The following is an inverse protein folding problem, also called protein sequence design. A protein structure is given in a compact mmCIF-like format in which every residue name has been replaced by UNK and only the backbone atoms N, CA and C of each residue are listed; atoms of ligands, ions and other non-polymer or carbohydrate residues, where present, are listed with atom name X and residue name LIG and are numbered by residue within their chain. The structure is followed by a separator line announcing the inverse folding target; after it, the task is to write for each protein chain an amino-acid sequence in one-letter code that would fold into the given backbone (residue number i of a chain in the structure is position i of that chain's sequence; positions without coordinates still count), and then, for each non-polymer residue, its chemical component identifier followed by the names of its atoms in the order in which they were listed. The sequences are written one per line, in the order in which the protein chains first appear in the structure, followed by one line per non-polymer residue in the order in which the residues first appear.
data_IF_002789560647
#
_entry.id   IF_002789560647
#
_cell.length_a   1.000
_cell.length_b   1.000
_cell.length_c   1.000
_cell.angle_alpha   90.00
_cell.angle_beta   90.00
_cell.angle_gamma   90.00
#
_symmetry.space_group_name_H-M   'P 1'
#
loop_
_entity.id
_entity.type
_entity.pdbx_description
1 polymer ?
#
# COMPACT_ATOMS: atom_id res chain seq x y z
N UNK A 1 2.49 10.32 6.32
CA UNK A 1 2.22 9.12 7.59
C UNK A 1 1.25 8.61 7.52
N UNK A 2 -0.25 9.31 8.51
CA UNK A 2 -1.57 9.20 8.09
C UNK A 2 -2.42 8.79 6.61
N UNK A 3 -2.05 9.79 6.00
CA UNK A 3 -2.41 9.44 4.46
C UNK A 3 -1.45 8.43 3.59
N UNK A 4 -0.23 8.05 4.24
CA UNK A 4 0.66 6.65 3.25
C UNK A 4 -0.15 5.49 3.83
N UNK A 5 -0.80 5.73 5.19
CA UNK A 5 -1.33 4.39 5.33
C UNK A 5 -2.62 3.95 4.99
N UNK A 6 -3.53 5.55 5.27
CA UNK A 6 -4.65 5.28 4.42
C UNK A 6 -4.67 5.23 2.79
N UNK A 7 -3.19 5.73 2.18
CA UNK A 7 -3.00 5.50 0.71
C UNK A 7 -3.46 3.65 0.12
N UNK A 8 -2.65 2.89 1.40
CA UNK A 8 -2.57 1.39 1.17
C UNK A 8 -4.08 1.13 1.50
N UNK A 9 -4.73 1.49 2.22
CA UNK A 9 -6.23 0.51 2.65
C UNK A 9 -6.73 1.10 1.43
N UNK A 10 -7.00 2.59 0.76
CA UNK A 10 -7.75 2.65 -0.47
C UNK A 10 -7.31 1.69 -1.26
N UNK A 11 -5.80 1.61 -1.79
CA UNK A 11 -5.23 0.53 -2.99
C UNK A 11 -5.69 -1.24 -2.37
N UNK A 12 -5.78 -1.44 -1.24
CA UNK A 12 -6.30 -2.96 -1.20
C UNK A 12 -7.96 -3.34 -2.15
N UNK A 13 -8.30 -1.86 -1.13
CA UNK A 13 -9.84 -1.83 -1.75
C UNK A 13 -10.40 -1.94 -3.39
N UNK A 14 -9.04 -1.12 -3.98
CA UNK A 14 -9.21 -0.79 -5.42
C UNK A 14 -9.15 -2.66 -5.99
N UNK A 15 -8.16 -3.06 -5.51
CA UNK A 15 -7.69 -4.85 -5.49
C UNK A 15 -8.64 -5.37 -5.51
N UNK A 16 -9.56 -5.49 -4.31
CA UNK A 16 -10.66 -6.16 -3.91
C UNK A 16 -12.17 -6.28 -4.72
N UNK A 17 -12.19 -4.57 -5.27
CA UNK A 17 -13.27 -4.63 -5.95
C UNK A 17 -13.30 -4.60 -7.34
N UNK A 18 -12.33 -4.87 -7.91
CA UNK A 18 -11.95 -4.87 -9.92
C UNK A 18 -12.16 -6.14 -10.02
N UNK A 19 -13.72 -7.43 -10.17
CA UNK A 19 -13.83 -8.17 -11.01
C UNK A 19 -13.74 -8.41 -12.09
N UNK A 20 -13.01 -7.26 -12.95
CA UNK A 20 -12.32 -7.25 -14.09
C UNK A 20 -11.57 -7.78 -14.30
N UNK A 21 -9.99 -7.08 -13.38
CA UNK A 21 -9.15 -7.90 -13.71
C UNK A 21 -8.36 -9.30 -13.19
N UNK A 22 -9.77 -9.39 -12.40
CA UNK A 22 -9.85 -11.13 -12.41
C UNK A 22 -10.64 -11.90 -12.99
N UNK A 23 -11.70 -11.61 -13.99
CA UNK A 23 -11.69 -11.83 -15.52
C UNK A 23 -10.76 -11.85 -16.70
N UNK A 24 -9.94 -10.70 -16.37
CA UNK A 24 -8.86 -10.89 -17.60
C UNK A 24 -7.69 -11.78 -16.79
N UNK A 25 -7.44 -11.68 -15.82
CA UNK A 25 -6.61 -12.81 -15.11
C UNK A 25 -7.00 -14.37 -15.76
N UNK A 26 -8.73 -14.71 -15.03
CA UNK A 26 -9.06 -16.05 -15.64
C UNK A 26 -8.98 -16.32 -17.09
N UNK A 27 -9.40 -15.40 -17.83
CA UNK A 27 -9.33 -15.24 -19.32
C UNK A 27 -8.17 -15.96 -19.72
N UNK A 28 -6.98 -15.32 -19.22
CA UNK A 28 -5.44 -15.30 -19.65
C UNK A 28 -4.85 -16.80 -19.53
N UNK A 29 -4.91 -16.87 -17.97
CA UNK A 29 -4.66 -18.04 -17.06
C UNK A 29 -5.69 -18.81 -17.39
N UNK A 30 -5.06 -20.15 -18.37
CA UNK A 30 -5.77 -21.66 -18.33
C UNK A 30 -5.27 -22.46 -16.50
N UNK A 31 -5.69 -22.46 -15.73
CA UNK A 31 -6.24 -23.20 -14.86
C UNK A 31 -4.37 -23.51 -14.05
N UNK A 32 -4.21 -23.06 -13.13
CA UNK A 32 -3.64 -23.35 -11.88
C UNK A 32 -2.23 -22.81 -11.23
N UNK A 33 -1.97 -21.49 -12.27
CA UNK A 33 -1.01 -20.71 -11.42
C UNK A 33 -1.35 -19.75 -10.56
N UNK A 34 -0.36 -19.57 -9.25
CA UNK A 34 -0.84 -18.52 -8.43
C UNK A 34 -0.79 -16.98 -8.91
N UNK A 35 -1.93 -16.60 -8.93
CA UNK A 35 -2.37 -15.22 -10.18
C UNK A 35 -1.49 -14.03 -10.07
N UNK A 36 0.07 -13.93 -8.71
CA UNK A 36 0.86 -13.08 -9.20
C UNK A 36 2.03 -13.83 -9.34
N UNK A 37 2.56 -15.08 -9.92
CA UNK A 37 3.60 -15.68 -10.35
C UNK A 37 3.00 -15.22 -11.40
N UNK A 38 1.66 -15.67 -12.14
CA UNK A 38 1.29 -15.49 -13.15
C UNK A 38 1.39 -14.01 -13.93
N UNK A 39 1.34 -12.97 -13.02
CA UNK A 39 1.27 -11.72 -13.42
C UNK A 39 2.60 -11.32 -13.51
N UNK A 40 3.84 -11.80 -12.86
CA UNK A 40 5.35 -11.33 -12.93
C UNK A 40 5.86 -12.12 -14.30
N UNK A 41 5.30 -13.10 -14.35
CA UNK A 41 6.12 -13.90 -16.06
C UNK A 41 5.40 -12.87 -16.81
N UNK A 42 4.20 -12.34 -16.73
CA UNK A 42 3.39 -11.70 -18.23
C UNK A 42 4.13 -10.33 -18.39
N UNK A 43 4.68 -9.52 -16.89
CA UNK A 43 5.90 -8.03 -16.79
C UNK A 43 7.11 -9.31 -17.33
N UNK A 44 7.36 -10.10 -17.38
CA UNK A 44 8.71 -10.53 -18.01
C UNK A 44 8.42 -10.60 -19.67
N UNK A 45 7.52 -10.71 -19.90
CA UNK A 45 7.27 -11.37 -20.88
C UNK A 45 6.25 -10.66 -21.95
N UNK A 46 6.23 -9.29 -22.22
CA UNK A 46 5.94 -8.29 -23.26
C UNK A 46 4.78 -8.79 -24.51
N UNK A 47 5.88 -9.87 -25.39
CA UNK A 47 5.52 -10.35 -26.12
C UNK A 47 3.61 -11.46 -26.39
N UNK A 48 4.20 -12.07 -24.84
CA UNK A 48 2.85 -12.86 -24.65
C UNK A 48 1.49 -11.64 -24.43
N UNK A 49 1.93 -10.58 -23.60
CA UNK A 49 0.81 -9.83 -23.66
C UNK A 49 0.38 -9.49 -24.79
N UNK A 50 0.98 -8.61 -25.69
CA UNK A 50 0.74 -8.30 -26.70
C UNK A 50 0.02 -9.79 -27.90
N UNK A 51 0.12 -10.70 -27.69
CA UNK A 51 -0.61 -11.88 -28.29
C UNK A 51 -1.79 -11.95 -27.25
N UNK A 52 -1.98 -11.99 -26.08
CA UNK A 52 -3.31 -11.58 -25.12
C UNK A 52 -4.28 -11.11 -25.69
N UNK A 53 -3.60 -9.27 -25.34
CA UNK A 53 -4.56 -8.15 -25.91
C UNK A 53 -4.87 -8.17 -27.52
N UNK A 54 -4.57 -8.99 -28.42
CA UNK A 54 -4.74 -9.24 -29.61
C UNK A 54 -5.85 -10.30 -29.77
N UNK A 55 -5.79 -11.42 -29.12
CA UNK A 55 -6.85 -12.63 -28.68
C UNK A 55 -8.11 -11.58 -28.23
N UNK A 56 -7.70 -11.11 -27.06
CA UNK A 56 -9.23 -9.80 -26.56
C UNK A 56 -9.81 -9.51 -27.93
N UNK A 57 -8.90 -8.46 -28.69
CA UNK A 57 -9.55 -7.31 -29.71
C UNK A 57 -10.05 -8.51 -30.79
N UNK A 58 -9.69 -9.55 -31.56
CA UNK A 58 -10.08 -10.51 -32.27
C UNK A 58 -11.43 -11.52 -31.66
N UNK A 59 -11.66 -11.36 -30.09
CA UNK A 59 -13.07 -11.99 -29.80
C UNK A 59 -13.61 -10.73 -29.09
N UNK A 60 -13.20 -10.12 -28.75
CA UNK A 60 -14.55 -8.76 -28.04
C UNK A 60 -14.24 -7.29 -28.75
N UNK A 61 -13.45 -7.56 -29.82
CA UNK A 61 -13.48 -6.17 -30.68
C UNK A 61 -13.19 -4.86 -29.66
N UNK A 62 -13.41 -3.80 -30.14
CA UNK A 62 -12.88 -2.52 -29.50
C UNK A 62 -13.42 -2.30 -27.99
N UNK A 63 -14.56 -3.34 -27.89
CA UNK A 63 -14.80 -3.24 -26.76
C UNK A 63 -14.01 -3.77 -25.53
N UNK A 64 -13.72 -4.82 -26.37
CA UNK A 64 -12.24 -5.49 -24.99
C UNK A 64 -11.23 -4.70 -25.07
N UNK A 65 -10.49 -3.78 -26.13
CA UNK A 65 -9.30 -3.10 -26.44
C UNK A 65 -10.09 -1.95 -25.18
N UNK A 66 -11.10 -1.16 -25.60
CA UNK A 66 -11.23 -0.40 -24.60
C UNK A 66 -11.55 -0.53 -22.36
N UNK A 67 -11.82 -1.90 -22.71
CA UNK A 67 -11.91 -2.62 -21.52
C UNK A 67 -10.73 -3.13 -21.38
N UNK A 68 -9.74 -3.10 -21.29
CA UNK A 68 -8.55 -3.50 -21.04
C UNK A 68 -7.78 -2.00 -20.68
N UNK A 69 -7.48 -1.90 -22.34
CA UNK A 69 -6.98 -0.17 -21.83
C UNK A 69 -7.41 0.80 -20.89
N UNK A 70 -8.04 0.80 -20.01
CA UNK A 70 -9.45 1.20 -19.01
C UNK A 70 -8.77 0.73 -17.40
N UNK A 71 -8.07 -0.79 -17.39
CA UNK A 71 -7.74 -0.85 -16.06
C UNK A 71 -6.48 -0.06 -15.97
N UNK A 72 -5.70 0.34 -16.50
CA UNK A 72 -4.82 1.14 -15.83
C UNK A 72 -5.62 2.65 -15.06
N UNK A 73 -6.27 3.02 -15.31
CA UNK A 73 -7.07 4.10 -14.75
C UNK A 73 -8.16 3.80 -13.63
N UNK A 74 -8.73 2.64 -13.91
CA UNK A 74 -8.79 2.44 -12.66
C UNK A 74 -8.11 2.01 -11.19
N UNK A 75 -6.97 1.58 -11.35
CA UNK A 75 -5.97 1.57 -10.20
C UNK A 75 -4.84 2.74 -10.07
N UNK A 76 -5.58 3.58 -9.97
CA UNK A 76 -5.09 5.11 -9.31
C UNK A 76 -3.82 4.98 -8.06
N UNK A 77 -5.46 4.12 -6.90
CA UNK A 77 -4.26 4.04 -5.93
C UNK A 77 -3.07 2.74 -5.15
N UNK A 78 -3.52 2.05 -5.92
CA UNK A 78 -2.60 0.78 -6.39
C UNK A 78 -1.51 1.31 -7.06
N UNK A 79 -0.99 2.27 -8.17
CA UNK A 79 0.00 2.57 -9.03
C UNK A 79 0.89 3.19 -7.44
N UNK A 80 -0.13 4.53 -7.41
CA UNK A 80 0.84 5.06 -5.87
C UNK A 80 1.10 4.28 -4.82
N UNK A 81 0.63 3.26 -4.40
CA UNK A 81 0.87 2.46 -3.27
C UNK A 81 2.11 1.55 -3.66
N UNK A 82 2.24 1.34 -4.89
CA UNK A 82 3.31 0.63 -5.40
C UNK A 82 4.93 1.28 -5.46
N UNK A 83 4.32 3.29 -5.52
CA UNK A 83 5.33 3.43 -6.16
C UNK A 83 6.05 3.89 -4.48
N UNK A 84 5.47 3.41 -3.52
CA UNK A 84 5.60 3.58 -1.95
C UNK A 84 6.82 2.95 -1.54
N UNK A 85 7.92 3.84 -0.72
CA UNK A 85 8.86 2.76 0.17
C UNK A 85 8.07 2.34 1.58
N UNK A 86 7.98 1.60 1.93
CA UNK A 86 7.13 1.27 2.93
C UNK A 86 8.31 0.64 4.38
N UNK A 87 9.91 0.41 3.80
CA UNK A 87 11.17 0.66 4.57
C UNK A 87 10.87 1.77 5.41
N UNK A 88 10.68 2.92 4.12
CA UNK A 88 10.87 4.31 5.00
C UNK A 88 9.67 4.80 5.80
N UNK A 89 8.37 4.64 5.67
CA UNK A 89 7.44 4.55 6.59
C UNK A 89 7.75 3.97 7.74
N UNK A 90 8.14 2.94 7.96
CA UNK A 90 8.46 1.52 9.30
C UNK A 90 9.05 3.05 9.89
N UNK A 91 10.37 3.00 9.66
CA UNK A 91 11.34 3.85 10.01
C UNK A 91 10.78 5.12 10.80
N UNK A 92 10.16 5.83 9.54
CA UNK A 92 9.30 7.22 9.88
C UNK A 92 8.37 6.97 11.28
N UNK A 93 7.56 5.86 10.92
CA UNK A 93 7.10 5.33 12.44
C UNK A 93 7.67 5.27 13.45
N UNK A 94 8.39 4.36 13.56
CA UNK A 94 9.42 3.87 14.87
C UNK A 94 10.04 5.39 15.27
N UNK A 95 10.69 6.25 14.46
CA UNK A 95 11.17 7.27 14.78
C UNK A 95 10.73 8.27 15.81
N UNK A 96 9.21 8.15 15.63
CA UNK A 96 8.18 8.97 16.59
C UNK A 96 7.83 8.59 17.29
N UNK A 97 7.50 6.91 17.58
CA UNK A 97 7.74 6.22 18.48
C UNK A 97 8.44 6.54 19.78
N UNK A 98 10.15 6.05 19.17
CA UNK A 98 11.76 6.74 20.26
C UNK A 98 11.57 8.31 20.54
N UNK A 99 10.46 9.11 19.33
CA UNK A 99 10.62 10.70 20.12
C UNK A 99 9.78 10.68 21.01
N UNK A 100 8.60 10.23 21.37
CA UNK A 100 7.71 9.90 22.56
C UNK A 100 7.76 9.87 23.13
N UNK A 101 8.53 8.85 23.42
CA UNK A 101 9.05 7.90 24.31
C UNK A 101 10.70 8.90 25.30
N UNK A 102 11.49 9.21 24.33
CA UNK A 102 12.29 10.07 25.02
C UNK A 102 11.69 11.12 25.65
N UNK A 103 10.99 12.23 25.11
CA UNK A 103 10.00 13.06 25.60
C UNK A 103 9.40 12.80 27.18
N UNK A 104 8.50 11.21 27.13
CA UNK A 104 8.14 10.76 28.47
C UNK A 104 9.25 10.61 29.18
N UNK A 105 10.60 10.00 28.84
CA UNK A 105 11.37 10.05 30.00
C UNK A 105 12.36 11.38 30.59
N UNK A 106 11.98 11.94 30.04
CA UNK A 106 12.38 13.16 30.41
C UNK A 106 11.50 14.18 30.98
N UNK A 107 10.25 14.10 30.86
CA UNK A 107 9.22 14.40 31.58
C UNK A 107 8.77 13.46 33.08
N UNK A 108 9.23 12.26 33.10
CA UNK A 108 9.61 11.76 34.39
C UNK A 108 10.51 12.24 35.35
N UNK A 109 11.54 12.72 34.73
CA UNK A 109 13.11 12.69 35.20
C UNK A 109 13.13 13.82 35.89
N UNK A 110 12.09 15.13 35.33
CA UNK A 110 11.47 16.55 36.38
C UNK A 110 10.67 16.47 36.85
N UNK A 111 10.01 15.31 36.95
CA UNK A 111 9.39 15.31 38.35
C UNK A 111 9.47 15.13 39.62
N UNK A 112 10.91 14.65 39.84
CA UNK A 112 11.25 14.47 40.92
C UNK A 112 12.19 15.69 41.58
N UNK A 113 12.67 16.89 40.86
CA UNK A 113 13.15 17.97 41.23
C UNK A 113 12.26 18.95 42.16
N UNK A 114 12.25 18.96 43.24
CA UNK A 114 11.80 19.97 43.73
C UNK A 114 12.40 21.56 43.76
N UNK A 115 12.53 22.43 42.64
CA UNK A 115 13.59 23.27 42.24
C UNK A 115 12.78 24.39 43.45
N UNK A 116 13.62 25.70 44.13
CA UNK A 116 12.76 26.59 44.66
C UNK A 116 13.00 27.87 44.00
N UNK A 117 12.18 28.19 43.84
CA UNK A 117 12.39 29.68 42.82
C UNK A 117 11.59 29.91 41.78
N UNK A 118 11.63 29.45 40.48
CA UNK A 118 11.29 29.37 39.41
C UNK A 118 9.99 28.87 38.92
N UNK A 119 8.92 28.90 39.51
CA UNK A 119 7.85 27.82 39.92
C UNK A 119 6.73 28.47 38.33
N UNK A 120 6.75 28.91 37.78
CA UNK A 120 5.68 29.63 37.55
C UNK A 120 6.11 29.16 35.58
N UNK A 121 6.77 29.71 35.27
CA UNK A 121 7.86 29.13 33.59
C UNK A 121 8.23 27.75 33.42
N UNK A 122 8.65 26.68 35.02
CA UNK A 122 8.64 25.56 34.18
C UNK A 122 7.56 25.03 34.54
N UNK A 123 6.24 25.32 35.49
CA UNK A 123 5.14 24.60 35.19
C UNK A 123 4.28 24.64 34.49
N UNK A 124 4.44 26.01 33.56
CA UNK A 124 4.24 26.06 32.38
C UNK A 124 4.34 24.92 31.11
N UNK A 125 5.91 25.17 31.25
CA UNK A 125 6.52 24.00 30.02
C UNK A 125 5.89 22.19 30.66
N UNK A 126 6.15 22.31 31.59
CA UNK A 126 5.25 20.87 31.87
C UNK A 126 4.12 20.62 31.75
N UNK A 127 3.17 21.64 31.71
CA UNK A 127 1.95 21.26 31.39
C UNK A 127 1.72 21.11 30.10
N UNK A 128 2.51 22.03 29.30
CA UNK A 128 2.49 22.03 27.93
C UNK A 128 2.86 20.66 26.99
N UNK A 129 4.00 20.12 27.75
CA UNK A 129 4.89 19.25 27.02
C UNK A 129 3.77 17.87 27.94
N UNK A 130 2.88 17.89 28.46
CA UNK A 130 1.74 17.10 29.17
C UNK A 130 0.47 16.91 28.53
N UNK A 131 0.59 17.50 27.43
CA UNK A 131 -0.73 18.02 27.05
C UNK A 131 0.21 17.72 25.68
N UNK A 132 1.29 17.94 25.09
CA UNK A 132 1.95 17.44 24.11
C UNK A 132 1.89 15.62 24.13
N UNK A 133 2.45 15.25 25.02
CA UNK A 133 2.48 13.77 25.19
C UNK A 133 1.14 13.08 25.07
N UNK A 134 0.19 13.48 25.96
CA UNK A 134 -1.36 13.17 25.61
C UNK A 134 -1.71 13.05 24.48
N UNK A 135 -1.82 14.03 23.84
CA UNK A 135 -1.98 13.82 22.05
C UNK A 135 -1.10 13.09 21.49
N UNK A 136 -0.07 12.86 21.64
CA UNK A 136 1.22 12.23 20.56
C UNK A 136 0.93 10.45 21.00
N UNK A 137 0.66 10.37 21.90
CA UNK A 137 0.21 8.80 22.46
C UNK A 137 -1.20 8.71 21.82
N UNK A 138 -2.15 9.44 21.81
CA UNK A 138 -3.50 9.52 21.12
C UNK A 138 -3.49 9.31 19.23
N UNK A 139 -2.23 10.00 19.14
CA UNK A 139 -1.84 10.08 17.29
C UNK A 139 -1.56 8.66 17.42
N UNK A 140 -0.73 8.18 17.97
CA UNK A 140 0.17 6.75 18.00
C UNK A 140 -0.93 5.98 17.76
N UNK A 141 -1.67 5.35 18.97
CA UNK A 141 -2.79 4.77 18.77
C UNK A 141 -3.64 4.51 17.62
N UNK A 142 -3.90 5.77 16.99
CA UNK A 142 -4.49 5.81 15.89
C UNK A 142 -3.39 5.34 14.69
N UNK A 143 -2.64 5.72 14.80
CA UNK A 143 -1.55 4.57 13.82
C UNK A 143 -1.25 3.71 14.00
N UNK A 144 -1.13 2.72 14.79
CA UNK A 144 -1.14 1.72 15.54
C UNK A 144 -2.38 0.50 14.89
N UNK A 145 -3.67 1.56 14.81
CA UNK A 145 -4.61 0.72 14.85
C UNK A 145 -5.29 1.00 13.00
N UNK A 146 -4.85 1.77 12.07
CA UNK A 146 -4.77 2.03 10.97
C UNK A 146 -4.07 0.80 10.18
N UNK A 147 -2.37 0.99 11.06
CA UNK A 147 -1.75 0.01 10.46
C UNK A 147 -1.84 -1.98 10.89
N UNK A 148 -2.40 -2.35 11.77
CA UNK A 148 -2.98 -2.99 11.87
C UNK A 148 -4.46 -3.26 10.72
N UNK A 149 -4.80 -2.43 10.42
CA UNK A 149 -5.75 -2.58 9.23
C UNK A 149 -5.46 -2.91 8.00
N UNK A 150 -4.03 -2.38 7.46
CA UNK A 150 -3.45 -1.79 6.60
C UNK A 150 -2.83 -3.61 6.53
N UNK A 151 -2.15 -3.82 7.66
CA UNK A 151 -1.79 -5.61 7.42
C UNK A 151 -2.50 -6.44 6.98
N UNK A 152 -3.89 -6.16 7.91
CA UNK A 152 -4.42 -7.37 7.74
C UNK A 152 -5.32 -7.23 6.19
N UNK A 153 -5.60 -6.19 5.75
CA UNK A 153 -5.87 -5.91 4.15
C UNK A 153 -5.41 -6.04 3.40
N UNK A 154 -3.94 -6.08 3.23
CA UNK A 154 -2.88 -6.50 2.73
C UNK A 154 -2.99 -7.77 2.68
N UNK A 155 -3.05 -8.45 3.37
CA UNK A 155 -2.71 -9.63 4.02
C UNK A 155 -3.52 -10.28 3.42
N UNK A 156 -5.36 -10.06 3.11
CA UNK A 156 -6.64 -10.74 2.38
C UNK A 156 -6.31 -10.65 0.93
N UNK A 157 -5.63 -9.51 0.30
CA UNK A 157 -5.10 -8.70 -0.57
C UNK A 157 -4.15 -10.12 -1.36
N UNK A 158 -3.39 -10.31 -0.44
CA UNK A 158 -2.22 -11.38 -0.97
C UNK A 158 -2.49 -12.49 -0.76
N UNK A 159 -3.19 -13.16 0.09
CA UNK A 159 -4.20 -14.56 -0.31
C UNK A 159 -4.78 -14.83 -1.16
N UNK A 160 -5.45 -13.43 -1.48
CA UNK A 160 -6.73 -13.52 -2.89
C UNK A 160 -5.61 -13.94 -4.12
N UNK A 161 -4.34 -13.31 -4.41
CA UNK A 161 -3.19 -13.81 -5.25
C UNK A 161 -3.00 -14.39 -5.46
N UNK A 162 -2.31 -15.40 -4.15
CA UNK A 162 -1.77 -16.40 -4.00
C UNK A 162 -2.06 -17.58 -3.52
N UNK A 163 -3.08 -17.89 -3.26
CA UNK A 163 -3.80 -19.10 -2.63
C UNK A 163 -2.89 -20.08 -1.08
N UNK A 164 -1.70 -19.62 -0.77
CA UNK A 164 -0.82 -20.17 0.14
C UNK A 164 -0.35 -18.94 0.54
N UNK A 165 -0.41 -18.98 1.96
CA UNK A 165 -0.08 -17.95 2.90
C UNK A 165 0.92 -17.49 3.81
N UNK A 166 1.74 -18.88 3.78
CA UNK A 166 2.70 -19.26 4.51
C UNK A 166 4.31 -18.03 4.68
N UNK A 167 4.42 -17.35 3.92
CA UNK A 167 5.65 -16.55 4.07
C UNK A 167 5.68 -15.49 2.75
N UNK A 168 4.92 -14.06 3.73
CA UNK A 168 5.78 -13.03 3.24
C UNK A 168 5.52 -11.60 4.13
N UNK A 169 5.52 -11.59 5.51
CA UNK A 169 5.61 -10.01 6.19
C UNK A 169 6.51 -9.52 5.51
N UNK A 170 7.48 -9.79 5.02
CA UNK A 170 8.38 -9.35 4.30
C UNK A 170 8.33 -8.11 2.96
N UNK A 171 7.15 -8.22 2.25
CA UNK A 171 6.68 -7.64 1.21
C UNK A 171 5.18 -7.21 0.97
N UNK A 172 4.75 -6.73 2.26
CA UNK A 172 3.64 -5.46 2.19
C UNK A 172 3.27 -4.85 1.22
N UNK A 173 4.31 -4.47 0.37
CA UNK A 173 3.99 -4.00 -0.70
C UNK A 173 3.86 -4.37 -2.22
N UNK A 174 4.58 -5.94 -2.47
CA UNK A 174 4.79 -6.58 -3.18
C UNK A 174 3.45 -6.74 -4.58
N UNK A 175 2.60 -6.56 -4.02
CA UNK A 175 1.62 -7.31 -4.71
C UNK A 175 0.87 -5.55 -5.33
N UNK A 176 1.25 -4.85 -4.75
CA UNK A 176 1.02 -3.05 -5.61
C UNK A 176 1.96 -3.46 -6.39
N UNK A 177 3.30 -3.00 -6.30
CA UNK A 177 4.51 -3.49 -7.17
C UNK A 177 4.20 -4.10 -8.38
N UNK A 178 4.00 -5.38 -8.14
CA UNK A 178 4.21 -6.63 -9.60
C UNK A 178 2.23 -5.93 -10.27
N UNK A 179 1.12 -5.80 -9.37
CA UNK A 179 0.15 -5.15 -10.10
C UNK A 179 0.23 -3.66 -10.98
N UNK A 180 1.13 -2.78 -10.13
CA UNK A 180 1.55 -1.46 -11.22
C UNK A 180 2.17 -1.91 -12.53
N UNK A 181 3.60 -2.66 -12.43
CA UNK A 181 4.49 -3.29 -13.36
C UNK A 181 3.16 -3.90 -14.42
N UNK A 182 2.45 -4.81 -13.91
CA UNK A 182 1.90 -5.12 -15.46
C UNK A 182 0.92 -3.81 -15.69
N UNK A 183 0.29 -3.23 -15.05
CA UNK A 183 -0.19 -2.24 -15.84
C UNK A 183 0.12 -0.69 -16.49
N UNK A 184 1.29 -0.82 -16.29
CA UNK A 184 2.30 -0.03 -17.08
C UNK A 184 2.65 -0.60 -18.31
N UNK A 185 2.69 -1.83 -18.14
CA UNK A 185 3.23 -3.00 -19.54
C UNK A 185 1.96 -3.10 -20.72
N UNK A 186 0.90 -3.54 -20.18
CA UNK A 186 -0.79 -2.96 -20.27
C UNK A 186 -0.91 -2.05 -21.32
N UNK A 187 -1.24 -0.81 -20.32
CA UNK A 187 -1.17 0.63 -21.05
C UNK A 187 -0.45 0.79 -22.13
N UNK A 188 0.96 0.57 -22.03
CA UNK A 188 1.91 0.48 -23.24
C UNK A 188 1.65 -0.32 -24.59
N UNK A 189 1.18 -1.63 -24.11
CA UNK A 189 0.45 -2.58 -25.71
C UNK A 189 -0.68 -2.13 -25.81
N UNK A 190 -1.68 -1.15 -24.81
CA UNK A 190 -2.90 -1.09 -25.69
C UNK A 190 -2.63 -0.01 -26.58
N UNK A 191 -1.72 1.04 -26.10
CA UNK A 191 -1.22 2.20 -26.94
C UNK A 191 -0.53 1.97 -28.26
N UNK A 192 0.25 0.94 -28.40
CA UNK A 192 0.55 0.08 -29.59
C UNK A 192 -0.25 -0.46 -30.83
N UNK A 193 -1.21 -0.80 -30.36
CA UNK A 193 -2.27 -1.50 -30.84
C UNK A 193 -3.18 -0.54 -31.66
N UNK A 194 -3.46 0.24 -30.83
CA UNK A 194 -4.14 1.73 -30.98
C UNK A 194 -3.81 2.39 -32.71
N UNK A 195 -2.66 2.53 -32.63
CA UNK A 195 -1.67 3.52 -33.45
C UNK A 195 -1.30 2.85 -34.59
N UNK A 196 -1.90 1.11 -34.85
CA UNK A 196 -1.49 0.58 -35.71
C UNK A 196 -2.43 -0.47 -36.49
#
# INVERSE_FOLDING_TARGET
MHCSLLLLLAACEELRNTKTLLKLLEAVFERGTNSLEALLELVGRTNILHSVVHGIIESEGIRGLQAVGSLSSVFVEVKKAGEMDYGVLRSEVFDIYQGVKKVSEVLLLLNGENGDGEEQRWWTFRESMTRFLETAIEEIKMIETIEGCVISAVKEVTEYFHGDSAKEEAQVLRVFVVVRDFLFILDEVCKEIDAS
#
